data_IF_814646830898
#
_entry.id   IF_814646830898
#
_cell.length_a   1.000
_cell.length_b   1.000
_cell.length_c   1.000
_cell.angle_alpha   90.00
_cell.angle_beta   90.00
_cell.angle_gamma   90.00
#
_symmetry.space_group_name_H-M   'P 1'
#
loop_
_entity.id
_entity.type
_entity.pdbx_description
1 polymer ?
#
# COMPACT_ATOMS: atom_id res chain seq x y z
N UNK A 1 -10.56 6.22 -25.22
CA UNK A 1 -10.53 7.10 -23.83
C UNK A 1 -10.17 6.55 -23.16
N UNK A 2 -9.36 6.19 -21.59
CA UNK A 2 -9.87 5.22 -20.36
C UNK A 2 -10.26 6.25 -19.48
N UNK A 3 -11.51 6.15 -19.04
CA UNK A 3 -11.87 6.68 -17.52
C UNK A 3 -11.73 6.05 -16.87
N UNK A 4 -11.52 6.83 -15.30
CA UNK A 4 -11.94 6.26 -14.04
C UNK A 4 -13.29 6.03 -13.58
N UNK A 5 -13.60 4.44 -13.43
CA UNK A 5 -14.57 3.66 -13.56
C UNK A 5 -14.89 3.25 -11.97
N UNK A 6 -16.04 3.45 -10.76
CA UNK A 6 -15.84 3.26 -9.48
C UNK A 6 -17.21 2.77 -9.37
N UNK A 7 -17.79 2.29 -8.27
CA UNK A 7 -19.05 1.90 -7.97
C UNK A 7 -19.24 2.50 -6.87
N UNK A 8 -20.41 2.88 -6.62
CA UNK A 8 -20.78 4.19 -4.92
C UNK A 8 -22.07 3.20 -4.63
N UNK A 9 -21.93 2.23 -3.40
CA UNK A 9 -22.97 1.76 -2.91
C UNK A 9 -23.32 2.31 -1.46
N UNK A 10 -25.21 3.11 -1.79
CA UNK A 10 -25.21 3.87 -1.39
C UNK A 10 -26.52 3.46 -0.10
N UNK A 11 -26.48 3.56 0.80
CA UNK A 11 -27.52 2.79 2.01
C UNK A 11 -28.63 3.79 1.99
N UNK A 12 -29.36 3.25 3.46
CA UNK A 12 -30.74 3.76 3.56
C UNK A 12 -30.76 5.46 4.01
N UNK A 13 -29.90 5.62 4.81
CA UNK A 13 -29.51 6.78 5.67
C UNK A 13 -28.91 7.83 5.50
N UNK A 14 -27.79 7.40 4.66
CA UNK A 14 -26.41 8.28 3.96
C UNK A 14 -26.61 8.45 2.16
N UNK A 15 -27.31 9.53 1.86
CA UNK A 15 -27.85 9.12 0.35
C UNK A 15 -27.45 10.70 -0.24
N UNK A 16 -26.21 11.40 0.31
CA UNK A 16 -25.36 12.77 -0.31
C UNK A 16 -24.06 11.75 -1.00
N UNK A 17 -23.89 11.84 -1.52
CA UNK A 17 -22.80 11.05 -3.08
C UNK A 17 -22.06 12.66 -2.97
N UNK A 18 -20.85 12.79 -2.72
CA UNK A 18 -20.27 13.93 -3.34
C UNK A 18 -18.89 13.50 -3.58
N UNK A 19 -18.40 14.17 -4.96
CA UNK A 19 -16.67 14.08 -5.27
C UNK A 19 -16.69 15.32 -5.75
N UNK A 20 -15.52 15.48 -4.92
CA UNK A 20 -14.20 16.84 -5.02
C UNK A 20 -13.69 16.62 -5.68
N UNK A 21 -12.89 16.97 -6.64
CA UNK A 21 -11.63 17.20 -7.34
C UNK A 21 -11.03 18.37 -7.10
N UNK A 22 -10.44 18.53 -5.99
CA UNK A 22 -9.39 20.27 -5.49
C UNK A 22 -8.40 20.17 -7.04
N UNK A 23 -7.99 21.47 -7.12
CA UNK A 23 -6.89 22.24 -7.57
C UNK A 23 -6.18 22.55 -7.22
N UNK A 24 -4.72 22.14 -7.32
CA UNK A 24 -3.77 22.96 -7.35
C UNK A 24 -3.11 23.92 -7.22
N UNK A 25 -2.54 24.71 -7.11
CA UNK A 25 -2.11 26.43 -7.32
C UNK A 25 -1.66 26.36 -9.02
N UNK A 26 -1.66 25.58 -10.04
CA UNK A 26 -1.08 25.68 -10.96
C UNK A 26 -2.15 24.23 -12.10
N UNK A 27 -2.66 24.35 -12.68
CA UNK A 27 -3.35 23.27 -13.46
C UNK A 27 -2.71 23.54 -15.13
N UNK A 28 -1.57 22.27 -15.45
CA UNK A 28 -2.22 22.47 -16.93
C UNK A 28 -3.06 21.68 -18.13
N UNK A 29 -2.88 22.94 -18.74
CA UNK A 29 -4.30 22.90 -20.12
C UNK A 29 -5.08 21.90 -20.23
N UNK A 30 -4.01 20.60 -20.24
CA UNK A 30 -4.56 19.49 -20.85
C UNK A 30 -5.47 18.46 -19.45
N UNK A 31 -5.27 19.42 -18.02
CA UNK A 31 -6.33 18.76 -17.10
C UNK A 31 -7.11 19.70 -16.54
N UNK A 32 -7.35 20.69 -17.44
CA UNK A 32 -8.68 21.85 -16.87
C UNK A 32 -10.16 20.81 -17.19
N UNK A 33 -9.77 20.11 -17.78
CA UNK A 33 -11.54 20.03 -18.07
C UNK A 33 -11.93 18.79 -17.88
N UNK A 34 -12.60 18.56 -16.94
CA UNK A 34 -13.55 16.74 -16.24
C UNK A 34 -14.81 16.56 -16.77
N UNK A 35 -15.19 15.72 -17.27
CA UNK A 35 -16.35 14.97 -17.31
C UNK A 35 -16.51 14.07 -16.43
N UNK A 36 -17.93 13.83 -15.53
CA UNK A 36 -18.34 13.46 -15.01
C UNK A 36 -19.70 13.02 -15.02
N UNK A 37 -19.60 11.42 -15.45
CA UNK A 37 -21.45 10.54 -15.24
C UNK A 37 -21.63 9.96 -14.15
N UNK A 38 -22.45 10.00 -13.74
CA UNK A 38 -23.24 9.62 -12.88
C UNK A 38 -24.43 8.91 -12.98
N UNK A 39 -24.95 7.63 -12.87
CA UNK A 39 -25.67 6.71 -13.51
C UNK A 39 -26.43 7.31 -15.20
N UNK A 40 -25.46 7.53 -15.79
CA UNK A 40 -25.67 7.62 -17.11
C UNK A 40 -25.62 9.22 -17.73
N UNK A 41 -25.94 9.87 -16.45
CA UNK A 41 -25.90 11.44 -16.30
C UNK A 41 -25.05 11.85 -16.57
N UNK A 42 -24.49 12.89 -17.48
CA UNK A 42 -22.76 13.76 -17.50
C UNK A 42 -23.14 14.61 -17.60
N UNK A 43 -22.19 15.73 -16.73
CA UNK A 43 -22.11 16.82 -16.71
C UNK A 43 -20.33 17.30 -17.07
N UNK A 44 -20.08 18.32 -17.48
CA UNK A 44 -19.02 18.80 -18.24
C UNK A 44 -18.55 20.26 -16.87
N UNK A 45 -17.12 20.25 -16.38
CA UNK A 45 -16.44 20.98 -15.44
C UNK A 45 -15.10 21.79 -16.10
N UNK A 46 -15.00 22.75 -15.52
CA UNK A 46 -13.56 23.00 -15.63
C UNK A 46 -13.32 23.55 -14.40
N UNK A 47 -11.78 22.76 -14.33
CA UNK A 47 -11.03 22.88 -12.93
C UNK A 47 -10.06 24.30 -12.85
N UNK A 48 -9.95 25.15 -12.32
CA UNK A 48 -9.42 26.12 -11.63
C UNK A 48 -8.73 25.89 -10.48
N UNK A 49 -7.33 26.87 -10.76
CA UNK A 49 -6.74 26.84 -9.77
C UNK A 49 -7.14 27.33 -8.57
N UNK A 50 -6.39 26.80 -7.48
CA UNK A 50 -6.38 27.20 -5.98
C UNK A 50 -8.64 26.87 -5.97
N UNK A 51 -9.50 26.28 -6.51
CA UNK A 51 -10.18 26.09 -6.27
C UNK A 51 -10.52 24.40 -6.27
N UNK A 52 -12.12 24.06 -6.04
CA UNK A 52 -12.76 22.42 -6.26
C UNK A 52 -13.57 21.91 -6.77
N UNK A 53 -13.77 21.39 -7.59
CA UNK A 53 -14.73 21.23 -8.09
C UNK A 53 -15.62 20.11 -7.46
N UNK A 54 -16.55 20.22 -7.23
CA UNK A 54 -17.57 19.65 -5.98
C UNK A 54 -19.11 19.44 -7.16
N UNK A 55 -19.10 17.97 -6.54
CA UNK A 55 -20.42 17.45 -7.24
C UNK A 55 -21.40 16.82 -6.21
N UNK A 56 -22.44 16.88 -5.70
CA UNK A 56 -23.39 16.25 -5.02
C UNK A 56 -24.28 15.58 -5.73
N UNK A 57 -24.44 14.70 -5.79
CA UNK A 57 -25.48 13.75 -5.96
C UNK A 57 -26.52 13.22 -5.02
N UNK A 58 -27.78 13.11 -4.83
CA UNK A 58 -28.81 11.98 -3.99
C UNK A 58 -29.58 11.14 -4.62
N UNK A 59 -28.93 9.93 -5.00
CA UNK A 59 -29.20 8.89 -5.46
C UNK A 59 -30.45 8.18 -4.50
N UNK A 60 -31.12 7.44 -4.77
CA UNK A 60 -31.59 5.91 -4.09
C UNK A 60 -30.46 4.93 -3.31
N UNK A 61 -31.14 4.42 -2.54
CA UNK A 61 -30.48 3.40 -2.05
C UNK A 61 -30.17 2.17 -3.02
N UNK A 62 -28.62 1.95 -3.41
CA UNK A 62 -28.70 1.37 -4.22
C UNK A 62 -27.19 0.84 -5.02
N UNK A 63 -26.20 0.43 -5.52
CA UNK A 63 -25.12 0.87 -6.21
C UNK A 63 -25.31 1.56 -7.34
N UNK A 64 -24.37 2.59 -7.39
CA UNK A 64 -24.63 3.71 -8.68
C UNK A 64 -22.97 3.33 -9.64
N UNK A 65 -22.83 3.92 -10.34
CA UNK A 65 -21.69 3.82 -11.48
C UNK A 65 -21.20 5.18 -11.64
N UNK A 66 -20.06 5.76 -11.19
CA UNK A 66 -19.20 6.79 -11.47
C UNK A 66 -18.04 6.83 -12.39
N UNK A 67 -18.91 7.45 -13.42
CA UNK A 67 -17.52 7.58 -14.38
C UNK A 67 -16.63 9.04 -14.20
N UNK A 68 -15.60 9.08 -14.43
CA UNK A 68 -14.90 10.42 -14.12
C UNK A 68 -13.95 10.39 -15.30
N UNK A 69 -14.12 11.47 -16.26
CA UNK A 69 -13.10 11.49 -17.78
C UNK A 69 -12.12 13.03 -17.95
N UNK A 70 -11.43 12.47 -17.95
CA UNK A 70 -10.63 13.79 -17.60
C UNK A 70 -9.61 14.43 -19.26
N UNK A 71 -10.18 14.01 -20.18
CA UNK A 71 -9.65 13.72 -21.91
C UNK A 71 -8.60 12.98 -22.03
N UNK A 72 -8.27 11.65 -21.64
CA UNK A 72 -7.26 10.66 -21.04
C UNK A 72 -6.19 10.97 -20.45
N UNK A 73 -5.69 11.64 -19.57
CA UNK A 73 -4.49 12.17 -18.74
C UNK A 73 -5.14 12.25 -17.26
N UNK A 74 -5.23 11.81 -16.47
CA UNK A 74 -6.03 11.83 -14.94
C UNK A 74 -4.86 12.60 -13.67
N UNK A 75 -5.46 13.64 -13.18
CA UNK A 75 -4.15 14.18 -12.34
C UNK A 75 -4.11 13.33 -11.33
N UNK A 76 -3.01 13.15 -10.83
CA UNK A 76 -2.69 12.42 -9.54
C UNK A 76 -2.73 13.31 -8.38
N UNK A 77 -2.88 12.55 -7.53
CA UNK A 77 -3.00 12.81 -5.72
C UNK A 77 -4.45 13.84 -5.66
N UNK A 78 -5.22 14.19 -6.53
CA UNK A 78 -6.52 15.01 -6.57
C UNK A 78 -7.64 14.48 -6.28
N UNK A 79 -8.19 13.37 -6.90
CA UNK A 79 -9.14 12.60 -6.71
C UNK A 79 -9.77 12.19 -5.17
N UNK A 80 -11.12 13.63 -4.59
CA UNK A 80 -11.03 12.73 -3.40
C UNK A 80 -12.77 12.12 -3.77
N UNK A 81 -12.77 10.56 -3.55
CA UNK A 81 -14.02 10.33 -4.06
C UNK A 81 -14.97 10.33 -2.69
N UNK A 82 -16.53 9.83 -3.42
CA UNK A 82 -17.36 9.77 -2.14
C UNK A 82 -16.98 8.45 -1.07
N UNK A 83 -17.60 9.19 0.02
CA UNK A 83 -17.32 8.01 1.01
C UNK A 83 -17.68 6.74 0.79
N UNK A 84 -18.76 6.39 0.41
CA UNK A 84 -19.34 5.51 -0.67
C UNK A 84 -18.81 4.74 -1.57
N UNK A 85 -17.13 4.94 -2.02
CA UNK A 85 -17.12 4.25 -2.61
C UNK A 85 -16.62 3.29 -3.11
N UNK A 86 -16.95 1.75 -3.12
CA UNK A 86 -16.73 0.63 -3.10
C UNK A 86 -15.52 -0.08 -3.72
N UNK A 87 -15.28 0.00 -5.22
CA UNK A 87 -15.22 -0.60 -6.05
C UNK A 87 -14.50 0.21 -7.18
N UNK A 88 -13.40 0.00 -7.41
CA UNK A 88 -13.03 0.57 -8.61
C UNK A 88 -12.58 -0.45 -9.85
N UNK A 89 -12.99 -0.65 -11.02
CA UNK A 89 -13.72 -1.77 -11.95
C UNK A 89 -13.29 -1.83 -13.38
N UNK A 90 -12.43 -0.33 -13.23
CA UNK A 90 -11.86 -0.66 -14.85
C UNK A 90 -10.00 -0.17 -14.61
N UNK A 91 -9.22 -0.13 -15.34
CA UNK A 91 -8.06 0.54 -15.46
C UNK A 91 -8.28 1.81 -15.18
N UNK A 92 -7.42 2.65 -14.40
CA UNK A 92 -7.39 4.23 -14.37
C UNK A 92 -6.68 4.12 -15.54
N UNK A 93 -6.67 5.78 -15.95
CA UNK A 93 -6.19 6.78 -17.06
C UNK A 93 -4.52 7.25 -16.28
N UNK A 94 -3.76 7.47 -17.44
CA UNK A 94 -2.05 7.15 -16.62
C UNK A 94 -2.86 8.97 -16.08
N UNK A 95 -1.59 8.32 -15.16
CA UNK A 95 -1.38 9.86 -13.93
C UNK A 95 -0.45 10.99 -14.05
N UNK A 96 -0.61 11.94 -14.01
CA UNK A 96 -0.37 13.24 -14.67
C UNK A 96 0.03 13.80 -13.17
N UNK A 97 1.17 14.90 -13.55
CA UNK A 97 1.11 15.77 -12.09
C UNK A 97 0.61 16.78 -12.41
N UNK A 98 -0.32 17.43 -12.19
CA UNK A 98 -1.42 18.50 -11.97
C UNK A 98 -0.75 19.82 -13.02
N UNK A 99 0.10 20.49 -12.15
CA UNK A 99 1.12 21.69 -12.39
C UNK A 99 1.85 21.35 -13.44
N UNK A 100 2.60 20.24 -13.96
CA UNK A 100 3.38 20.54 -14.78
C UNK A 100 3.16 19.77 -16.43
N UNK A 101 1.68 19.06 -16.16
CA UNK A 101 0.81 18.34 -17.04
C UNK A 101 1.97 17.41 -18.09
N UNK A 102 2.93 16.81 -17.17
CA UNK A 102 3.84 15.58 -17.40
C UNK A 102 3.17 14.25 -16.33
N UNK A 103 3.47 13.15 -16.91
CA UNK A 103 3.80 11.93 -16.37
C UNK A 103 3.56 12.34 -14.62
N UNK A 104 3.15 11.25 -13.81
CA UNK A 104 3.54 11.33 -12.56
C UNK A 104 4.48 9.73 -12.35
N UNK A 105 5.60 9.97 -11.99
CA UNK A 105 6.30 9.16 -11.72
C UNK A 105 6.09 8.24 -10.08
N UNK A 106 5.22 9.04 -9.19
CA UNK A 106 4.54 8.91 -7.87
C UNK A 106 2.70 7.98 -8.36
N UNK A 107 2.87 6.69 -7.96
CA UNK A 107 1.10 6.10 -8.06
C UNK A 107 -0.02 7.24 -7.44
N UNK A 108 0.31 7.86 -6.80
CA UNK A 108 -1.23 8.59 -5.89
C UNK A 108 -2.07 8.89 -6.78
N UNK A 109 -3.14 7.97 -6.49
CA UNK A 109 -4.39 7.81 -7.39
C UNK A 109 -5.29 8.86 -7.05
N UNK A 110 -5.36 9.25 -5.34
CA UNK A 110 -6.15 10.02 -4.83
C UNK A 110 -5.81 10.81 -3.97
N UNK A 111 -6.45 11.83 -3.74
CA UNK A 111 -6.02 12.53 -2.51
C UNK A 111 -5.32 11.92 -1.25
N UNK A 112 -4.24 11.65 -0.54
CA UNK A 112 -3.66 11.23 0.32
C UNK A 112 -4.12 11.29 1.87
N UNK A 113 -4.96 12.27 2.02
CA UNK A 113 -5.30 13.07 2.95
C UNK A 113 -6.51 12.20 3.31
N UNK A 114 -7.27 12.33 2.02
CA UNK A 114 -8.74 11.51 2.28
C UNK A 114 -8.80 10.47 1.19
N UNK A 115 -8.51 9.22 1.47
CA UNK A 115 -8.24 7.79 0.81
C UNK A 115 -9.32 7.09 1.12
N UNK A 116 -10.37 6.65 -0.10
CA UNK A 116 -11.63 5.82 -0.13
C UNK A 116 -11.74 4.94 1.07
N UNK A 117 -11.66 5.13 2.22
CA UNK A 117 -11.54 3.84 3.23
C UNK A 117 -12.63 2.94 2.67
N UNK A 118 -14.04 2.92 2.21
CA UNK A 118 -14.80 2.23 2.03
C UNK A 118 -14.57 1.33 0.49
N UNK A 119 -13.35 1.36 0.26
CA UNK A 119 -12.98 0.60 -0.88
C UNK A 119 -12.66 -1.13 -0.13
N UNK A 120 -13.35 -1.89 -1.00
CA UNK A 120 -13.75 -3.63 -0.76
C UNK A 120 -12.59 -3.75 -2.15
N UNK A 121 -12.85 -3.46 -3.42
CA UNK A 121 -12.42 -4.18 -4.52
C UNK A 121 -12.00 -2.96 -5.83
N UNK A 122 -10.82 -4.12 -6.14
CA UNK A 122 -10.48 -3.10 -7.42
C UNK A 122 -9.86 -3.96 -8.40
N UNK A 123 -10.12 -3.61 -9.54
CA UNK A 123 -10.14 -4.38 -10.65
C UNK A 123 -8.22 -4.79 -10.79
N UNK A 124 -8.09 -5.79 -11.58
CA UNK A 124 -6.67 -6.75 -11.52
C UNK A 124 -5.76 -5.76 -12.34
N UNK A 125 -7.02 -5.57 -13.80
CA UNK A 125 -6.55 -4.34 -14.09
C UNK A 125 -5.91 -2.89 -14.07
N UNK A 126 -5.97 -2.33 -13.10
CA UNK A 126 -5.78 -1.15 -11.89
C UNK A 126 -4.60 -0.06 -12.50
N UNK A 127 -3.50 -0.78 -13.13
CA UNK A 127 -2.12 -0.01 -13.25
C UNK A 127 -1.92 -0.36 -15.07
N UNK A 128 -3.12 -0.93 -15.77
CA UNK A 128 -2.24 -0.90 -17.12
C UNK A 128 -2.16 -0.28 -18.15
N UNK A 129 -2.49 1.58 -17.57
CA UNK A 129 -2.00 2.35 -18.32
C UNK A 129 -0.71 3.22 -17.67
N UNK A 130 -0.13 2.58 -16.73
CA UNK A 130 0.60 3.25 -15.82
C UNK A 130 1.84 3.02 -15.44
N UNK A 131 2.72 2.16 -16.32
CA UNK A 131 3.71 1.36 -16.84
C UNK A 131 4.79 2.06 -16.40
N UNK A 132 4.80 3.69 -16.13
CA UNK A 132 5.83 4.43 -16.23
C UNK A 132 6.08 4.81 -14.49
N UNK A 133 4.94 4.29 -14.09
CA UNK A 133 5.49 4.78 -12.38
C UNK A 133 6.81 4.03 -11.53
N UNK A 134 7.18 4.73 -10.46
CA UNK A 134 8.52 4.32 -9.87
C UNK A 134 8.23 4.24 -8.10
N UNK A 135 7.08 4.60 -7.62
CA UNK A 135 7.53 4.67 -6.38
C UNK A 135 5.59 4.74 -6.50
N UNK A 136 5.17 3.79 -5.52
CA UNK A 136 4.13 3.60 -5.25
C UNK A 136 3.59 3.56 -3.51
N UNK A 137 4.49 4.44 -3.35
CA UNK A 137 4.59 5.36 -1.71
C UNK A 137 3.26 5.54 -1.35
N UNK A 138 2.38 4.86 -0.32
CA UNK A 138 1.43 5.26 0.49
C UNK A 138 0.06 5.04 -0.40
N UNK A 139 -0.24 4.40 -1.90
CA UNK A 139 -0.92 4.36 -2.91
C UNK A 139 -2.70 3.60 -2.05
N UNK A 140 -2.20 2.74 -1.66
CA UNK A 140 -3.76 2.28 -0.78
C UNK A 140 -3.41 2.02 0.94
N UNK A 141 -2.83 2.95 1.05
CA UNK A 141 -2.74 3.27 3.00
C UNK A 141 -3.63 3.91 3.26
N UNK A 142 -4.52 3.22 4.44
CA UNK A 142 -5.33 3.65 5.59
C UNK A 142 -6.78 3.12 4.83
N UNK A 143 -6.40 2.02 3.44
CA UNK A 143 -7.86 1.84 3.08
C UNK A 143 -8.18 0.43 4.37
N UNK A 144 -8.98 0.91 4.77
CA UNK A 144 -9.39 -0.06 6.29
C UNK A 144 -10.68 -1.27 5.73
N UNK A 145 -11.43 -0.97 4.68
CA UNK A 145 -12.14 -1.84 4.25
C UNK A 145 -11.57 -3.08 2.80
N UNK A 146 -10.15 -2.44 2.91
CA UNK A 146 -9.57 -3.21 1.32
C UNK A 146 -8.91 -4.77 2.20
N UNK A 147 -9.69 -5.38 2.56
CA UNK A 147 -9.34 -7.05 2.92
C UNK A 147 -8.57 -7.37 2.17
N UNK A 148 -8.63 -7.77 0.86
CA UNK A 148 -7.88 -8.22 -0.40
C UNK A 148 -7.69 -7.58 -1.59
N UNK A 149 -6.19 -7.96 -1.87
CA UNK A 149 -6.15 -7.35 -3.36
C UNK A 149 -5.77 -8.39 -4.63
N UNK A 150 -5.66 -8.26 -5.90
CA UNK A 150 -6.16 -9.04 -7.07
C UNK A 150 -4.47 -9.16 -7.25
N UNK A 151 -3.68 -10.80 -7.47
CA UNK A 151 -2.34 -11.25 -7.14
C UNK A 151 -1.96 -10.32 -8.25
N UNK A 152 -2.26 -9.64 -9.55
CA UNK A 152 -2.04 -9.20 -10.57
C UNK A 152 -1.72 -7.40 -9.96
N UNK A 153 -2.34 -7.35 -9.11
CA UNK A 153 -2.50 -5.66 -8.85
C UNK A 153 -1.71 -4.87 -9.38
N UNK A 154 0.00 -5.25 -9.49
CA UNK A 154 0.72 -4.48 -9.57
C UNK A 154 1.71 -5.00 -11.22
N UNK A 155 0.83 -5.53 -11.42
CA UNK A 155 1.48 -5.64 -13.03
C UNK A 155 0.77 -4.85 -13.49
N UNK A 156 1.70 -4.25 -14.62
CA UNK A 156 2.89 -4.23 -15.25
C UNK A 156 3.99 -3.29 -14.90
N UNK A 157 4.07 -2.55 -13.81
CA UNK A 157 4.77 -1.74 -13.09
C UNK A 157 6.15 -2.37 -13.04
N UNK A 158 6.79 -2.72 -13.81
CA UNK A 158 8.17 -3.06 -13.91
C UNK A 158 9.54 -1.72 -14.01
N UNK A 159 8.74 -0.91 -13.68
CA UNK A 159 9.60 0.36 -13.05
C UNK A 159 9.40 0.10 -11.68
N UNK A 160 8.70 0.09 -10.98
CA UNK A 160 8.28 0.38 -9.88
C UNK A 160 9.34 -0.25 -8.85
N UNK A 161 10.09 0.65 -8.45
CA UNK A 161 11.54 0.52 -7.26
C UNK A 161 11.04 1.00 -5.62
N UNK A 162 9.43 1.97 -5.37
CA UNK A 162 9.52 2.20 -4.15
C UNK A 162 8.25 1.72 -3.61
N UNK A 163 8.22 0.69 -2.94
CA UNK A 163 6.62 0.44 -2.38
C UNK A 163 6.60 1.56 -0.94
N UNK A 164 7.14 1.95 -0.67
CA UNK A 164 6.96 2.36 1.12
C UNK A 164 5.28 2.51 1.61
N UNK A 165 5.00 1.76 2.40
CA UNK A 165 3.58 2.20 2.67
C UNK A 165 2.59 1.89 2.20
N UNK A 166 2.59 1.07 1.08
CA UNK A 166 2.27 1.16 0.08
C UNK A 166 0.65 0.63 0.61
N UNK A 167 0.34 -0.58 1.64
CA UNK A 167 -0.77 -0.70 2.46
C UNK A 167 -0.70 -0.40 4.01
N UNK A 168 -0.35 0.57 4.51
CA UNK A 168 -0.07 0.60 5.18
C UNK A 168 -1.38 0.87 5.84
N UNK A 169 -1.86 0.82 7.43
CA UNK A 169 -2.96 0.76 8.12
C UNK A 169 -4.21 0.44 7.15
N UNK A 170 -3.90 -0.68 6.18
CA UNK A 170 -5.50 -0.73 5.50
C UNK A 170 -5.80 -2.03 6.06
N UNK A 171 -6.96 -2.35 5.25
CA UNK A 171 -7.72 -4.04 6.54
C UNK A 171 -6.82 -5.13 5.50
N UNK A 172 -6.00 -5.23 4.92
CA UNK A 172 -5.88 -6.63 4.45
C UNK A 172 -5.56 -7.83 5.57
N UNK A 173 -6.21 -8.82 5.05
CA UNK A 173 -6.08 -9.99 5.72
C UNK A 173 -5.13 -11.11 4.95
N UNK A 174 -5.66 -11.17 3.69
CA UNK A 174 -4.32 -12.22 3.07
C UNK A 174 -3.90 -11.26 1.84
N UNK A 175 -2.54 -11.70 1.39
CA UNK A 175 -1.65 -11.28 0.27
C UNK A 175 -1.43 -12.31 -0.25
N UNK A 176 -1.56 -12.42 -1.43
CA UNK A 176 -0.70 -13.15 -2.72
C UNK A 176 0.53 -13.47 -2.60
N UNK A 177 0.86 -14.54 -3.22
CA UNK A 177 2.52 -14.95 -3.63
C UNK A 177 3.15 -14.46 -4.73
N UNK A 178 2.08 -13.46 -5.32
CA UNK A 178 2.27 -13.32 -6.32
C UNK A 178 2.49 -11.49 -7.02
N UNK A 179 1.60 -10.84 -5.63
CA UNK A 179 1.59 -9.36 -5.79
C UNK A 179 2.87 -8.77 -6.20
N UNK A 180 4.47 -9.18 -5.77
CA UNK A 180 5.17 -8.48 -6.18
C UNK A 180 6.12 -9.17 -7.20
N UNK A 181 5.60 -10.18 -7.97
CA UNK A 181 6.15 -10.94 -8.69
C UNK A 181 6.70 -10.19 -10.15
N UNK A 182 5.84 -8.98 -11.03
CA UNK A 182 5.98 -8.34 -11.92
C UNK A 182 7.50 -7.22 -11.70
N UNK A 183 7.56 -6.77 -9.99
CA UNK A 183 8.44 -5.75 -9.72
C UNK A 183 9.73 -5.78 -9.73
N UNK A 184 10.52 -6.27 -10.67
CA UNK A 184 11.54 -6.89 -10.66
C UNK A 184 12.82 -6.03 -10.04
N UNK A 185 12.56 -4.65 -10.43
CA UNK A 185 13.58 -3.82 -9.76
C UNK A 185 12.86 -2.96 -8.40
N UNK A 186 12.39 -3.99 -7.57
CA UNK A 186 11.39 -3.08 -5.95
C UNK A 186 12.89 -3.21 -5.45
N UNK A 187 13.30 -1.91 -4.65
CA UNK A 187 14.54 -1.90 -3.74
C UNK A 187 13.53 -1.84 -2.29
N UNK A 188 12.75 -1.16 -2.19
CA UNK A 188 12.02 -0.64 -0.73
C UNK A 188 10.52 -1.17 -1.00
N UNK A 189 10.69 -1.84 0.49
CA UNK A 189 9.44 -2.07 1.32
C UNK A 189 9.22 -1.73 2.58
N UNK A 190 9.77 -0.49 2.86
CA UNK A 190 9.40 0.20 3.75
C UNK A 190 8.14 0.30 4.41
N UNK A 191 7.74 -0.49 5.74
CA UNK A 191 6.52 -0.20 6.22
C UNK A 191 4.73 -0.32 5.35
N UNK A 192 5.47 -1.08 3.93
CA UNK A 192 4.75 -1.91 3.12
C UNK A 192 3.22 -2.23 3.55
N UNK A 193 3.28 -3.19 4.96
CA UNK A 193 1.82 -3.74 5.55
C UNK A 193 1.83 -3.05 6.80
N UNK A 194 2.85 -2.04 7.02
CA UNK A 194 2.37 -1.90 8.79
C UNK A 194 0.55 -1.58 9.26
N UNK A 195 1.43 -1.96 10.40
CA UNK A 195 -0.51 -2.02 10.79
C UNK A 195 -1.61 -2.63 9.96
N UNK A 196 -1.43 -3.68 9.31
CA UNK A 196 -2.23 -4.41 8.48
C UNK A 196 -3.03 -5.26 9.83
N UNK A 197 -3.60 -4.87 10.65
CA UNK A 197 -3.89 -5.99 12.01
C UNK A 197 -4.73 -6.82 11.42
N UNK A 198 -5.31 -7.10 10.33
CA UNK A 198 -6.34 -8.76 10.23
C UNK A 198 -5.08 -9.39 9.26
N UNK A 199 -3.54 -8.94 8.89
CA UNK A 199 -3.04 -9.73 8.44
C UNK A 199 -1.90 -10.81 9.17
N UNK A 200 -2.27 -12.00 9.15
CA UNK A 200 -2.09 -12.66 10.23
C UNK A 200 -1.21 -13.86 9.59
N UNK A 201 -0.85 -13.99 8.53
CA UNK A 201 -0.06 -14.84 7.81
C UNK A 201 0.56 -14.43 5.96
N UNK A 202 1.52 -14.70 6.30
CA UNK A 202 1.84 -14.29 5.01
C UNK A 202 2.73 -15.74 4.17
N UNK A 203 2.57 -15.21 2.71
CA UNK A 203 3.39 -16.31 2.03
C UNK A 203 4.76 -16.32 1.86
N UNK A 204 5.79 -17.62 1.90
CA UNK A 204 7.06 -17.32 1.72
C UNK A 204 7.87 -16.97 0.73
N UNK A 205 7.24 -17.34 -0.93
CA UNK A 205 7.95 -16.62 -1.64
C UNK A 205 7.17 -15.09 -1.80
N UNK A 206 6.65 -14.25 -1.29
CA UNK A 206 5.82 -12.97 -1.07
C UNK A 206 6.92 -11.86 -2.20
N UNK A 207 8.39 -12.31 -1.39
CA UNK A 207 9.77 -10.94 -2.26
C UNK A 207 10.46 -11.89 -3.34
N UNK A 208 10.13 -13.09 -3.20
CA UNK A 208 11.12 -14.42 -3.72
C UNK A 208 11.71 -13.45 -5.31
N UNK A 209 11.08 -12.74 -6.31
CA UNK A 209 11.52 -12.16 -7.18
C UNK A 209 12.09 -10.74 -7.37
N UNK A 210 12.19 -10.40 -5.92
CA UNK A 210 12.44 -8.89 -5.61
C UNK A 210 13.84 -8.90 -5.78
N UNK A 211 14.87 -9.48 -6.24
CA UNK A 211 16.33 -9.42 -5.84
C UNK A 211 16.91 -8.30 -5.61
N UNK A 212 16.53 -7.07 -5.58
CA UNK A 212 17.10 -5.78 -6.00
C UNK A 212 16.73 -5.28 -4.41
N UNK A 213 15.66 -5.92 -3.55
CA UNK A 213 15.01 -5.43 -2.50
C UNK A 213 16.05 -5.32 -1.12
N UNK A 214 16.31 -4.42 -0.62
CA UNK A 214 16.89 -4.26 0.28
C UNK A 214 16.30 -3.26 1.73
N UNK A 215 15.29 -2.40 1.78
CA UNK A 215 14.77 -1.85 2.79
C UNK A 215 13.62 -2.70 3.29
N UNK A 216 13.76 -2.86 4.31
CA UNK A 216 12.41 -3.93 4.85
C UNK A 216 11.99 -3.06 6.11
N UNK A 217 12.17 -1.88 6.44
CA UNK A 217 12.08 -1.33 7.65
C UNK A 217 10.59 -0.83 7.99
N UNK A 218 10.22 -1.53 9.26
CA UNK A 218 8.51 -1.57 9.63
C UNK A 218 7.75 -2.29 8.90
N UNK A 219 8.60 -3.18 7.58
CA UNK A 219 7.25 -3.59 6.65
C UNK A 219 6.05 -4.36 7.04
N UNK A 220 5.75 -4.76 8.09
CA UNK A 220 5.16 -5.79 8.88
C UNK A 220 5.08 -5.33 10.51
N UNK A 221 5.59 -4.35 10.72
CA UNK A 221 5.30 -3.82 12.14
C UNK A 221 3.72 -3.54 12.58
N UNK A 222 3.36 -3.79 13.60
CA UNK A 222 2.29 -3.24 14.18
C UNK A 222 0.78 -4.51 13.68
N UNK A 223 1.68 -5.61 12.71
CA UNK A 223 0.34 -6.46 12.00
C UNK A 223 -0.01 -7.21 12.83
N UNK A 224 -0.90 -8.12 12.52
CA UNK A 224 -1.31 -9.62 13.55
C UNK A 224 -0.32 -10.68 13.43
N UNK A 225 0.49 -10.63 12.57
CA UNK A 225 1.49 -11.79 12.11
C UNK A 225 2.02 -13.07 13.52
N UNK A 226 1.16 -14.06 13.53
CA UNK A 226 1.70 -14.77 14.59
C UNK A 226 3.37 -16.09 14.35
N UNK A 227 3.26 -15.62 12.49
CA UNK A 227 4.34 -16.95 12.17
C UNK A 227 4.95 -16.20 11.58
N UNK A 228 5.98 -16.47 10.94
CA UNK A 228 7.07 -16.03 10.14
C UNK A 228 7.67 -17.18 9.06
N UNK A 229 7.61 -17.38 7.88
CA UNK A 229 8.10 -18.23 6.78
C UNK A 229 9.69 -18.11 6.91
N UNK A 230 10.41 -19.33 7.10
CA UNK A 230 11.69 -19.37 6.82
C UNK A 230 12.32 -18.59 6.10
N UNK A 231 11.76 -18.85 4.72
CA UNK A 231 12.08 -18.28 3.43
C UNK A 231 11.80 -17.28 3.05
N UNK A 232 11.47 -15.89 3.78
CA UNK A 232 10.81 -14.79 3.36
C UNK A 232 11.87 -13.64 2.75
N UNK A 233 13.06 -14.37 3.38
CA UNK A 233 14.28 -13.27 2.64
C UNK A 233 15.02 -13.63 2.16
N UNK A 234 14.73 -15.24 1.35
CA UNK A 234 16.16 -15.95 1.18
C UNK A 234 16.60 -15.29 -0.42
N UNK A 235 15.83 -15.03 -1.11
CA UNK A 235 16.39 -14.17 -2.40
C UNK A 235 16.40 -12.40 -3.06
N UNK A 236 16.47 -11.36 -1.48
CA UNK A 236 16.91 -10.01 -1.67
C UNK A 236 18.28 -10.24 -1.79
N UNK A 237 18.44 -8.57 -2.24
CA UNK A 237 19.75 -8.67 -1.96
C UNK A 237 20.20 -8.35 -0.57
N UNK A 238 21.80 -8.84 -0.61
CA UNK A 238 22.80 -8.53 0.67
C UNK A 238 22.62 -7.34 1.21
N UNK A 239 23.15 -6.91 2.99
CA UNK A 239 22.99 -6.32 3.42
C UNK A 239 22.04 -5.31 3.16
N UNK A 240 20.82 -5.28 3.61
CA UNK A 240 19.52 -4.88 3.88
C UNK A 240 19.62 -4.51 5.00
N UNK A 241 18.25 -3.04 5.22
CA UNK A 241 17.87 -3.10 6.66
C UNK A 241 16.80 -3.81 7.27
N UNK A 242 16.37 -3.89 8.18
CA UNK A 242 15.49 -4.73 8.86
C UNK A 242 14.91 -3.93 9.97
N UNK A 243 15.10 -2.88 10.20
CA UNK A 243 14.62 -2.09 11.49
C UNK A 243 13.11 -1.41 11.74
N UNK A 244 13.01 -2.86 12.59
CA UNK A 244 11.48 -3.08 13.29
C UNK A 244 10.68 -3.82 12.57
N UNK A 245 10.87 -4.53 11.27
CA UNK A 245 9.87 -5.31 10.11
C UNK A 245 9.20 -5.87 10.96
N UNK A 246 9.50 -6.68 11.70
CA UNK A 246 8.32 -7.65 12.86
C UNK A 246 7.83 -6.87 14.16
N UNK A 247 8.26 -5.35 14.56
CA UNK A 247 8.16 -4.62 15.80
C UNK A 247 6.66 -4.84 15.96
N UNK A 248 6.40 -5.07 17.50
CA UNK A 248 5.11 -5.20 17.80
C UNK A 248 3.91 -6.34 17.46
N UNK A 249 4.33 -6.87 16.65
CA UNK A 249 3.24 -8.82 15.97
C UNK A 249 3.33 -8.94 16.93
N UNK A 250 2.79 -10.48 16.71
CA UNK A 250 2.38 -11.51 17.36
C UNK A 250 3.61 -12.83 17.73
N UNK A 251 4.33 -12.75 16.99
CA UNK A 251 5.40 -13.87 16.52
C UNK A 251 6.56 -13.75 17.87
N UNK A 252 5.90 -14.99 18.70
CA UNK A 252 7.01 -15.27 19.33
C UNK A 252 7.72 -16.19 19.32
N UNK A 253 8.86 -16.97 18.10
CA UNK A 253 9.09 -18.27 17.68
C UNK A 253 10.20 -17.22 16.35
N UNK A 254 11.47 -17.56 16.09
CA UNK A 254 11.66 -16.97 15.08
C UNK A 254 12.32 -18.26 14.50
N UNK A 255 11.54 -18.51 13.00
CA UNK A 255 11.89 -19.70 12.28
C UNK A 255 13.64 -19.67 11.56
N UNK A 256 14.30 -20.93 12.29
CA UNK A 256 15.72 -21.43 11.89
C UNK A 256 15.56 -20.93 10.08
N UNK A 257 16.52 -19.92 9.98
CA UNK A 257 17.18 -19.38 8.21
C UNK A 257 16.69 -18.80 8.07
N UNK A 258 15.46 -17.66 8.60
CA UNK A 258 15.25 -16.90 8.37
C UNK A 258 16.28 -15.56 7.73
N UNK A 259 17.16 -15.26 8.50
CA UNK A 259 18.38 -14.36 7.93
C UNK A 259 19.68 -14.88 7.17
N UNK A 260 19.39 -16.34 6.86
CA UNK A 260 20.36 -16.87 5.81
C UNK A 260 20.50 -16.33 4.59
N UNK A 261 22.17 -15.91 4.25
CA UNK A 261 22.21 -15.15 3.11
C UNK A 261 22.22 -13.39 2.63
N UNK A 262 21.07 -13.06 3.87
CA UNK A 262 21.02 -11.49 3.77
C UNK A 262 21.80 -10.57 4.50
N UNK A 263 23.31 -11.25 5.30
CA UNK A 263 24.50 -10.26 5.51
C UNK A 263 23.97 -9.14 5.55
N UNK A 264 22.74 -8.90 6.92
CA UNK A 264 21.73 -7.61 7.08
C UNK A 264 22.25 -6.83 7.63
N UNK A 265 22.80 -5.35 7.58
CA UNK A 265 23.43 -4.02 7.86
C UNK A 265 22.56 -3.91 9.17
N UNK A 266 21.22 -3.61 9.52
CA UNK A 266 20.68 -3.13 10.60
C UNK A 266 19.69 -4.16 10.91
N UNK A 267 19.12 -4.74 12.05
CA UNK A 267 18.58 -5.56 12.68
C UNK A 267 17.63 -5.21 13.74
N UNK A 268 17.64 -3.52 14.12
CA UNK A 268 17.36 -3.36 15.28
C UNK A 268 15.84 -2.74 15.27
N UNK A 269 15.90 -3.48 17.09
CA UNK A 269 14.04 -3.58 17.47
C UNK A 269 13.30 -4.49 15.97
N UNK A 270 13.77 -5.37 15.09
CA UNK A 270 13.34 -6.35 14.45
C UNK A 270 11.92 -7.46 15.00
N UNK A 271 12.17 -7.49 15.86
CA UNK A 271 11.30 -8.28 16.38
C UNK A 271 10.89 -7.41 18.41
N UNK A 272 11.03 -6.37 18.17
CA UNK A 272 10.45 -5.55 19.46
C UNK A 272 9.07 -5.94 19.86
N UNK A 273 8.95 -6.16 21.14
CA UNK A 273 7.74 -6.59 21.53
C UNK A 273 6.40 -5.18 21.64
N UNK A 274 5.28 -5.75 21.50
CA UNK A 274 4.13 -4.68 21.70
C UNK A 274 4.20 -3.99 23.37
N UNK A 275 4.37 -4.52 24.26
CA UNK A 275 4.09 -4.21 25.26
C UNK A 275 5.70 -4.07 26.48
N UNK A 276 6.39 -3.23 26.95
CA UNK A 276 6.82 -3.32 28.11
C UNK A 276 6.08 -3.79 28.80
N UNK A 277 6.67 -5.14 30.17
CA UNK A 277 6.20 -5.34 30.92
C UNK A 277 6.48 -4.96 32.51
N UNK A 278 5.78 -4.35 33.14
CA UNK A 278 6.37 -3.84 34.87
C UNK A 278 7.70 -4.21 34.99
N UNK A 279 7.59 -5.48 35.25
CA UNK A 279 8.96 -6.32 35.58
C UNK A 279 9.70 -7.02 34.62
N UNK A 280 10.15 -6.55 32.99
CA UNK A 280 10.89 -6.48 32.16
C UNK A 280 11.72 -5.61 31.70
N UNK A 281 12.36 -4.64 31.91
CA UNK A 281 12.77 -3.52 31.74
C UNK A 281 13.97 -4.05 29.99
N UNK A 282 13.73 -5.10 30.05
CA UNK A 282 14.67 -5.28 28.86
C UNK A 282 13.51 -6.23 27.79
N UNK A 283 12.75 -6.52 27.92
CA UNK A 283 11.70 -6.92 26.89
C UNK A 283 11.53 -8.63 26.64
N UNK A 284 12.70 -9.04 27.76
CA UNK A 284 13.08 -10.67 27.69
C UNK A 284 11.99 -11.40 27.60
N UNK A 285 11.32 -11.38 28.26
CA UNK A 285 9.79 -12.33 28.72
C UNK A 285 8.57 -12.10 27.34
N UNK A 286 8.75 -10.59 26.99
CA UNK A 286 8.30 -10.43 25.77
C UNK A 286 8.63 -10.92 24.57
N UNK A 287 9.75 -10.85 24.12
CA UNK A 287 10.42 -11.05 23.32
C UNK A 287 10.38 -12.20 22.25
N UNK A 288 10.21 -12.30 21.14
CA UNK A 288 10.26 -13.11 20.42
C UNK A 288 11.41 -14.39 20.54
N UNK A 289 11.89 -15.09 20.54
CA UNK A 289 12.47 -16.56 20.49
C UNK A 289 13.24 -16.85 19.55
N UNK A 290 14.64 -16.53 19.73
CA UNK A 290 15.76 -16.55 18.52
C UNK A 290 16.30 -17.42 18.73
N UNK A 291 16.56 -18.26 17.37
CA UNK A 291 17.50 -19.32 17.34
C UNK A 291 19.16 -19.13 17.30
N UNK A 292 20.23 -19.64 17.13
CA UNK A 292 21.39 -19.51 17.32
C UNK A 292 21.94 -19.31 15.44
N UNK A 293 21.03 -19.66 14.81
CA UNK A 293 21.56 -19.14 13.27
C UNK A 293 21.07 -17.63 13.20
N UNK A 294 19.88 -17.19 13.64
CA UNK A 294 19.89 -15.69 13.64
C UNK A 294 20.99 -14.83 14.63
N UNK A 295 21.55 -15.16 14.75
CA UNK A 295 22.85 -14.73 15.91
C UNK A 295 24.01 -14.71 15.16
N UNK A 296 24.06 -15.77 14.12
CA UNK A 296 25.09 -15.87 13.12
C UNK A 296 25.24 -15.19 12.13
N UNK A 297 23.60 -15.19 12.33
CA UNK A 297 23.76 -14.31 10.37
C UNK A 297 23.43 -12.72 10.51
N UNK A 298 23.03 -12.25 11.72
CA UNK A 298 23.12 -11.04 11.98
C UNK A 298 24.49 -10.09 13.01
N UNK A 299 25.36 -11.12 12.99
CA UNK A 299 26.42 -11.00 14.21
C UNK A 299 27.14 -9.46 13.72
N UNK A 300 26.86 -9.09 12.33
CA UNK A 300 28.00 -7.69 11.86
C UNK A 300 27.08 -6.52 11.80
N UNK A 301 25.75 -6.71 11.98
CA UNK A 301 24.69 -5.81 11.82
C UNK A 301 24.57 -5.19 13.04
N UNK A 302 24.22 -3.62 12.96
CA UNK A 302 23.73 -2.97 13.75
C UNK A 302 21.94 -3.13 14.52
N UNK A 303 21.99 -3.08 15.94
CA UNK A 303 20.64 -3.32 16.58
C UNK A 303 21.42 -4.89 17.41
N UNK A 304 20.62 -4.87 18.57
CA UNK A 304 21.35 -6.40 19.53
C UNK A 304 19.89 -6.68 19.64
N UNK A 305 19.50 -8.28 19.48
CA UNK A 305 18.24 -9.33 19.90
C UNK A 305 18.21 -8.99 21.31
N UNK A 306 17.05 -9.49 22.15
CA UNK A 306 16.66 -9.15 23.54
C UNK A 306 16.62 -10.31 24.01
N UNK A 307 16.35 -11.53 23.57
CA UNK A 307 16.14 -12.86 23.69
C UNK A 307 16.87 -14.08 22.63
N UNK A 308 17.58 -14.84 23.61
CA UNK A 308 18.46 -16.22 22.64
C UNK A 308 17.86 -17.63 23.29
N UNK A 309 17.17 -18.45 22.07
CA UNK A 309 16.90 -20.12 22.89
C UNK A 309 18.05 -20.53 23.45
N UNK A 310 18.03 -21.20 24.74
CA UNK A 310 18.73 -21.93 25.54
C UNK A 310 18.31 -22.93 25.19
N UNK A 311 19.41 -23.68 24.89
CA UNK A 311 19.48 -25.42 24.38
C UNK A 311 19.69 -26.15 25.60
#
# INVERSE_FOLDING_TARGET
MTKFVAEITVGKRDRLVTLRIPAGNTIAPSLRQVSVTFDGETSHHHREPISSTVLEYHPMPGTHRLEIDFGGSMPAATLILPEQTTAIISPIPALYNDATGMLSTAGHIWNPIKPPRQLTHLVSSLFAHNTHLVALSGTFAGLTALTEVPESLFFPLIYARTFTGVFALSGLAHVSRQLFTANLQAEDFSEAFMGCKMLHTIPAELFSTNTHARIFDRTFAESALGDVPATLFANIAKRGSFVETFARTQVRRVPEGLMNGTEPLNVDGMFEPAQTLEHDPMNIKAAADLPQDFFEATRTAAGVPTKRVSF
#
